data_IF_239025924688
#
_entry.id   IF_239025924688
#
_cell.length_a   1.000
_cell.length_b   1.000
_cell.length_c   1.000
_cell.angle_alpha   90.00
_cell.angle_beta   90.00
_cell.angle_gamma   90.00
#
_symmetry.space_group_name_H-M   'P 1'
#
loop_
_entity.id
_entity.type
_entity.pdbx_description
1 polymer ?
#
# COMPACT_ATOMS: atom_id res chain seq x y z
N UNK A 1 -17.76 7.72 3.21
CA UNK A 1 -16.95 6.77 3.46
C UNK A 1 -16.38 7.05 4.52
N UNK A 2 -16.32 8.37 5.53
CA UNK A 2 -15.84 8.36 6.91
C UNK A 2 -16.53 7.47 7.53
N UNK A 3 -17.73 7.68 7.85
CA UNK A 3 -18.27 6.41 8.75
C UNK A 3 -17.98 5.20 8.44
N UNK A 4 -17.94 4.80 6.88
CA UNK A 4 -17.78 3.63 6.25
C UNK A 4 -16.64 2.79 6.77
N UNK A 5 -15.70 3.70 7.21
CA UNK A 5 -13.87 3.08 8.02
C UNK A 5 -13.97 3.24 8.93
N UNK A 6 -15.20 3.80 9.94
CA UNK A 6 -15.47 3.55 11.27
C UNK A 6 -15.94 1.95 11.51
N UNK A 7 -17.16 1.95 10.93
CA UNK A 7 -17.60 0.47 11.16
C UNK A 7 -16.76 -0.42 10.67
N UNK A 8 -16.02 -0.45 9.62
CA UNK A 8 -15.29 -1.46 8.76
C UNK A 8 -13.96 -1.53 9.99
N UNK A 9 -13.70 -0.89 10.78
CA UNK A 9 -12.98 -0.65 11.84
C UNK A 9 -13.41 -1.40 13.00
N UNK A 10 -14.21 -0.75 13.84
CA UNK A 10 -14.93 -1.41 14.55
C UNK A 10 -15.60 -2.96 14.28
N UNK A 11 -16.11 -3.36 13.59
CA UNK A 11 -17.14 -4.56 13.51
C UNK A 11 -16.48 -5.68 11.98
N UNK A 12 -15.45 -4.75 11.06
CA UNK A 12 -15.19 -5.41 9.71
C UNK A 12 -16.35 -5.56 8.74
N UNK A 13 -15.57 -6.00 7.73
CA UNK A 13 -16.18 -5.69 6.20
C UNK A 13 -18.02 -6.21 6.47
N UNK A 14 -18.24 -7.37 7.01
CA UNK A 14 -19.45 -8.10 7.04
C UNK A 14 -20.48 -7.36 7.83
N UNK A 15 -20.24 -6.25 8.44
CA UNK A 15 -20.75 -5.59 9.21
C UNK A 15 -20.94 -3.96 8.97
N UNK A 16 -20.27 -3.98 7.68
CA UNK A 16 -20.10 -2.51 7.58
C UNK A 16 -21.35 -2.33 6.00
N UNK A 17 -22.48 -2.89 6.31
CA UNK A 17 -23.66 -2.93 5.61
C UNK A 17 -24.20 -1.24 4.84
N UNK A 18 -25.00 -1.15 3.91
CA UNK A 18 -25.53 0.05 3.93
C UNK A 18 -26.74 0.93 4.97
N UNK A 19 -27.35 -0.50 5.75
CA UNK A 19 -28.12 -0.23 6.26
C UNK A 19 -27.28 0.58 8.09
N UNK A 20 -26.53 -0.18 8.31
CA UNK A 20 -25.59 0.10 9.36
C UNK A 20 -25.15 1.68 8.89
N UNK A 21 -24.23 1.98 8.27
CA UNK A 21 -23.87 3.14 7.76
C UNK A 21 -25.05 4.38 8.05
N UNK A 22 -26.01 3.97 6.82
CA UNK A 22 -26.99 4.98 7.14
C UNK A 22 -27.53 5.35 8.60
N UNK A 23 -28.13 4.49 9.35
CA UNK A 23 -28.16 4.62 10.57
C UNK A 23 -27.09 5.29 11.59
N UNK A 24 -25.48 5.50 11.53
CA UNK A 24 -25.07 6.39 11.78
C UNK A 24 -24.93 7.82 11.04
N UNK A 25 -24.94 7.42 10.00
CA UNK A 25 -25.05 8.73 9.47
C UNK A 25 -26.80 9.73 9.27
N UNK A 26 -28.36 9.10 9.74
CA UNK A 26 -29.06 9.98 10.24
C UNK A 26 -29.44 9.93 8.80
N UNK A 27 -29.30 9.09 7.45
CA UNK A 27 -29.94 9.43 6.62
C UNK A 27 -30.71 8.11 6.07
N UNK A 28 -31.75 8.14 4.99
CA UNK A 28 -32.57 6.98 4.60
C UNK A 28 -31.10 6.00 3.30
N UNK A 29 -31.42 4.44 3.98
CA UNK A 29 -30.55 3.63 3.49
C UNK A 29 -30.49 4.18 1.51
N UNK A 30 -31.83 4.35 1.14
CA UNK A 30 -32.05 4.25 -0.31
C UNK A 30 -30.89 5.50 -0.81
N UNK A 31 -30.67 6.83 0.29
CA UNK A 31 -29.74 8.19 -0.23
C UNK A 31 -28.19 7.08 -0.40
N UNK A 32 -28.15 5.93 -0.05
CA UNK A 32 -26.23 5.69 0.09
C UNK A 32 -26.59 4.65 -1.21
N UNK A 33 -27.65 3.87 -1.45
CA UNK A 33 -27.66 3.32 -2.38
C UNK A 33 -28.17 4.00 -3.68
N UNK A 34 -28.67 4.92 -4.29
CA UNK A 34 -28.28 5.81 -4.98
C UNK A 34 -26.64 6.05 -5.61
N UNK A 35 -26.26 6.32 -4.70
CA UNK A 35 -25.10 6.68 -4.88
C UNK A 35 -24.08 5.50 -4.99
N UNK A 36 -23.97 4.35 -4.53
CA UNK A 36 -23.58 2.53 -4.52
C UNK A 36 -24.47 1.75 -4.64
N UNK A 37 -24.69 1.39 -5.58
CA UNK A 37 -25.90 0.30 -5.82
C UNK A 37 -25.68 -0.73 -5.91
N UNK A 38 -24.89 -0.90 -5.69
CA UNK A 38 -24.02 -2.41 -5.37
C UNK A 38 -24.03 -2.54 -3.78
N UNK A 39 -24.19 -3.51 -2.50
CA UNK A 39 -23.90 -3.50 -1.02
C UNK A 39 -22.31 -3.19 -1.04
N UNK A 40 -21.61 -3.45 -2.54
CA UNK A 40 -19.74 -3.77 -1.79
C UNK A 40 -19.53 -2.43 -2.30
N UNK A 41 -20.01 -1.51 -3.12
CA UNK A 41 -19.45 -0.63 -3.93
C UNK A 41 -19.22 0.63 -2.95
N UNK A 42 -19.80 0.87 -1.98
CA UNK A 42 -19.34 1.55 -0.79
C UNK A 42 -17.98 1.66 0.09
N UNK A 43 -17.82 -0.08 0.12
CA UNK A 43 -16.71 -0.77 0.72
C UNK A 43 -15.32 -0.98 -0.27
N UNK A 44 -15.82 -0.51 -1.79
CA UNK A 44 -14.66 -0.66 -2.74
C UNK A 44 -14.42 1.11 -2.59
N UNK A 45 -15.80 1.47 -2.42
CA UNK A 45 -14.83 3.12 -2.90
C UNK A 45 -14.08 3.42 -1.97
N UNK A 46 -14.23 3.06 -0.45
CA UNK A 46 -13.48 3.47 1.07
C UNK A 46 -12.11 2.87 0.60
N UNK A 47 -12.13 1.48 -0.38
CA UNK A 47 -10.45 0.62 0.01
C UNK A 47 -9.78 1.72 -1.13
N UNK A 48 -10.81 2.15 -2.63
CA UNK A 48 -9.62 3.16 -3.35
C UNK A 48 -9.47 4.02 -2.65
N UNK A 49 -10.04 4.68 -1.31
CA UNK A 49 -9.65 5.94 -0.89
C UNK A 49 -8.86 6.21 -0.15
N UNK A 50 -8.48 4.38 0.47
CA UNK A 50 -7.44 4.65 1.65
C UNK A 50 -6.46 3.96 0.60
N UNK A 51 -6.27 4.01 -0.47
CA UNK A 51 -5.21 3.23 -1.33
C UNK A 51 -4.45 5.04 -1.91
N UNK A 52 -5.36 5.13 -2.69
CA UNK A 52 -5.22 6.83 -3.11
C UNK A 52 -4.35 7.23 -2.11
N UNK A 53 -4.63 7.42 -0.61
CA UNK A 53 -4.26 8.32 0.21
C UNK A 53 -2.89 7.73 0.93
N UNK A 54 -2.83 6.13 0.98
CA UNK A 54 -1.47 5.76 1.12
C UNK A 54 -0.64 6.05 0.27
N UNK A 55 -1.00 5.94 -1.01
CA UNK A 55 0.15 6.08 -2.31
C UNK A 55 0.41 8.04 -2.18
N UNK A 56 -0.35 8.52 -1.91
CA UNK A 56 0.17 9.72 -1.95
C UNK A 56 0.77 10.27 -0.55
N UNK A 57 0.78 9.56 0.71
CA UNK A 57 1.54 9.44 1.82
C UNK A 57 3.35 8.89 1.61
N UNK A 58 3.39 7.54 0.89
CA UNK A 58 4.30 7.28 0.50
C UNK A 58 5.39 8.23 -0.50
N UNK A 59 4.25 8.56 -1.46
CA UNK A 59 5.41 9.64 -2.57
C UNK A 59 5.80 11.09 -1.74
N UNK A 60 4.81 11.22 -0.88
CA UNK A 60 5.15 12.42 -0.10
C UNK A 60 6.72 11.89 0.79
N UNK A 61 7.06 11.15 1.47
CA UNK A 61 7.87 10.66 2.57
C UNK A 61 9.00 10.32 1.08
N UNK A 62 9.18 9.46 0.52
CA UNK A 62 10.12 9.61 -0.85
C UNK A 62 10.32 10.98 -1.43
N UNK A 63 9.64 11.86 -1.65
CA UNK A 63 10.26 13.33 -2.20
C UNK A 63 10.61 13.85 -0.91
N UNK A 64 10.67 14.08 0.31
CA UNK A 64 11.20 14.62 1.07
C UNK A 64 12.86 13.99 1.88
N UNK A 65 12.86 12.47 1.75
CA UNK A 65 14.09 11.97 1.73
C UNK A 65 14.86 12.50 0.63
N UNK A 66 16.21 12.44 0.88
CA UNK A 66 17.37 12.90 -0.11
C UNK A 66 17.65 11.16 -0.41
N UNK A 67 17.47 10.07 -0.05
CA UNK A 67 17.58 8.51 -0.12
C UNK A 67 16.26 8.09 -0.76
N UNK A 68 15.22 9.11 -0.94
CA UNK A 68 13.96 8.30 -0.99
C UNK A 68 13.82 7.51 -2.62
N UNK A 69 14.75 7.79 -3.29
CA UNK A 69 14.65 7.37 -4.66
C UNK A 69 15.83 5.57 -4.76
N UNK A 70 16.47 5.24 -3.36
CA UNK A 70 16.53 3.79 -3.02
C UNK A 70 15.69 2.22 -2.73
N UNK A 71 15.76 1.52 -3.16
CA UNK A 71 14.62 0.53 -3.03
C UNK A 71 14.19 -0.04 -1.50
N UNK A 72 15.35 -0.29 -0.68
CA UNK A 72 15.09 0.19 0.68
C UNK A 72 14.20 1.19 1.22
N UNK A 73 14.94 2.58 0.70
CA UNK A 73 13.87 3.60 0.99
C UNK A 73 12.46 3.74 0.95
N UNK A 74 11.90 3.02 -0.08
CA UNK A 74 10.67 2.80 -0.96
C UNK A 74 9.91 1.78 0.08
N UNK A 75 10.92 0.84 0.35
CA UNK A 75 10.18 -0.36 1.12
C UNK A 75 9.90 0.01 2.56
N UNK A 76 10.53 1.21 3.30
CA UNK A 76 10.81 1.73 4.27
C UNK A 76 9.30 2.91 4.62
N UNK A 77 9.01 3.29 3.52
CA UNK A 77 7.56 3.67 3.29
C UNK A 77 6.72 3.18 2.69
N UNK A 78 6.50 2.29 2.45
CA UNK A 78 5.68 1.24 1.80
C UNK A 78 5.04 0.62 3.37
N UNK A 79 6.23 -0.21 3.96
CA UNK A 79 5.65 -0.58 5.31
C UNK A 79 5.31 0.47 6.09
N UNK A 80 5.65 1.39 6.42
CA UNK A 80 5.18 2.22 7.44
C UNK A 80 3.90 2.68 7.34
N UNK A 81 3.35 3.47 6.02
CA UNK A 81 2.20 3.78 5.76
C UNK A 81 0.99 2.86 5.86
N UNK A 82 1.44 0.84 5.25
CA UNK A 82 0.51 0.29 5.60
C UNK A 82 -0.24 0.34 7.43
N UNK A 83 1.23 0.32 7.99
CA UNK A 83 1.06 -0.44 9.19
C UNK A 83 0.44 1.05 10.25
N UNK A 84 0.63 2.30 9.52
CA UNK A 84 0.09 3.55 10.47
C UNK A 84 -0.95 3.80 10.01
N UNK A 85 -1.80 3.18 9.23
CA UNK A 85 -3.04 3.10 8.67
C UNK A 85 -3.88 2.22 9.00
N UNK A 86 -5.15 2.29 9.83
CA UNK A 86 -6.01 1.65 10.45
C UNK A 86 -6.54 0.36 9.41
N UNK A 87 -7.33 1.02 8.30
CA UNK A 87 -7.76 0.05 7.28
C UNK A 87 -7.06 -0.75 6.47
N UNK A 88 -5.31 -0.26 6.38
CA UNK A 88 -5.12 -0.66 5.73
C UNK A 88 -4.14 -1.74 6.38
N UNK A 89 -3.54 -1.60 7.27
CA UNK A 89 -3.30 -2.62 8.71
C UNK A 89 -4.46 -3.81 8.64
N UNK A 90 -5.64 -3.39 8.92
CA UNK A 90 -6.60 -4.23 9.20
C UNK A 90 -6.37 -5.15 7.86
N UNK A 91 -6.81 -4.85 6.41
CA UNK A 91 -6.75 -5.67 5.26
C UNK A 91 -5.76 -6.43 4.93
N UNK A 92 -4.29 -6.02 4.90
CA UNK A 92 -3.03 -6.13 5.07
C UNK A 92 -2.79 -7.30 5.95
N UNK A 93 -2.92 -7.46 6.76
CA UNK A 93 -2.55 -7.93 8.32
C UNK A 93 -3.43 -8.74 9.03
N UNK A 94 -4.97 -8.27 9.26
CA UNK A 94 -5.67 -9.18 9.76
C UNK A 94 -6.78 -10.17 9.26
N UNK A 95 -7.16 -8.77 8.28
CA UNK A 95 -8.20 -9.75 7.50
C UNK A 95 -8.06 -9.63 5.59
N UNK A 96 -6.82 -10.77 5.39
CA UNK A 96 -6.59 -10.62 3.95
C UNK A 96 -7.47 -11.42 3.24
N UNK A 97 -8.92 -12.38 3.42
CA UNK A 97 -9.67 -12.79 2.97
C UNK A 97 -10.36 -11.67 2.39
N UNK A 98 -11.42 -10.94 3.53
CA UNK A 98 -11.84 -9.24 3.02
C UNK A 98 -11.24 -8.53 1.88
N UNK A 99 -9.88 -8.52 1.62
CA UNK A 99 -9.08 -8.07 0.29
C UNK A 99 -8.95 -8.02 -0.42
N UNK A 100 -9.00 -9.86 -0.60
CA UNK A 100 -9.11 -10.51 -1.62
C UNK A 100 -10.61 -10.66 -2.28
N UNK A 101 -11.73 -10.60 -1.31
CA UNK A 101 -13.13 -10.44 -2.23
C UNK A 101 -13.20 -9.23 -2.45
N UNK A 102 -12.86 -7.90 -1.51
CA UNK A 102 -13.24 -6.63 -2.41
C UNK A 102 -12.58 -5.92 -3.68
N UNK A 103 -11.31 -7.02 -3.74
CA UNK A 103 -10.14 -6.41 -4.73
C UNK A 103 -11.17 -7.30 -6.12
N UNK A 104 -11.77 -8.40 -5.78
CA UNK A 104 -12.32 -9.38 -7.11
C UNK A 104 -13.58 -8.63 -7.51
N UNK A 105 -13.98 -7.28 -7.03
CA UNK A 105 -15.31 -6.81 -7.02
C UNK A 105 -15.14 -5.71 -8.55
N UNK A 106 -16.03 -5.81 -9.57
CA UNK A 106 -15.82 -5.51 -10.87
C UNK A 106 -15.49 -3.51 -10.63
N UNK A 107 -15.74 -2.71 -9.76
CA UNK A 107 -15.56 -1.42 -9.49
C UNK A 107 -14.14 -1.00 -8.44
N UNK A 108 -13.43 -2.16 -8.28
CA UNK A 108 -12.40 -1.89 -7.41
C UNK A 108 -11.51 -1.85 -8.61
N UNK A 109 -10.34 -0.91 -8.47
CA UNK A 109 -9.18 -0.76 -8.86
C UNK A 109 -7.83 -1.80 -9.22
N UNK A 110 -7.42 -2.33 -9.83
CA UNK A 110 -6.39 -2.87 -9.97
C UNK A 110 -5.37 -2.62 -9.50
N UNK A 111 -5.19 -2.24 -7.86
CA UNK A 111 -4.62 -2.11 -6.90
C UNK A 111 -3.68 -3.36 -6.75
N UNK A 112 -2.87 -4.16 -7.45
CA UNK A 112 -1.86 -4.98 -6.87
C UNK A 112 -1.89 -4.17 -5.97
N UNK A 113 -1.87 -5.05 -4.74
CA UNK A 113 -1.16 -5.06 -3.35
C UNK A 113 -0.28 -5.72 -2.85
N UNK A 114 0.51 -5.20 -4.26
CA UNK A 114 2.07 -5.44 -4.21
C UNK A 114 2.59 -4.88 -2.84
N UNK A 115 2.77 -5.77 -1.89
CA UNK A 115 3.27 -5.74 -0.81
C UNK A 115 4.94 -6.71 -1.40
N UNK A 116 4.34 -7.13 -2.80
CA UNK A 116 5.00 -7.84 -3.91
C UNK A 116 5.86 -7.18 -4.49
N UNK A 117 7.07 -6.52 -4.98
CA UNK A 117 7.75 -5.76 -5.64
C UNK A 117 7.15 -6.61 -7.31
N UNK A 118 6.73 -5.57 -8.15
CA UNK A 118 6.50 -5.83 -9.74
C UNK A 118 7.97 -5.92 -10.40
N UNK A 119 8.38 -7.02 -11.01
CA UNK A 119 9.32 -7.31 -11.63
C UNK A 119 9.83 -5.70 -12.72
N UNK A 120 8.57 -5.09 -13.06
CA UNK A 120 9.00 -4.06 -13.54
C UNK A 120 9.63 -2.72 -13.11
N UNK A 121 9.50 -2.49 -11.85
CA UNK A 121 9.30 -1.56 -11.22
C UNK A 121 10.89 -1.96 -10.69
N UNK A 122 11.55 -3.23 -10.36
CA UNK A 122 13.15 -3.43 -10.16
C UNK A 122 13.98 -3.48 -11.27
N UNK A 123 13.53 -3.92 -12.25
CA UNK A 123 13.84 -3.86 -13.66
C UNK A 123 14.15 -2.45 -14.43
N UNK A 124 13.56 -1.38 -14.01
CA UNK A 124 13.64 0.19 -14.06
C UNK A 124 14.48 0.73 -13.06
N UNK A 125 14.38 0.31 -11.92
CA UNK A 125 15.64 0.81 -10.66
C UNK A 125 16.90 0.20 -11.56
N UNK A 126 17.43 -1.20 -11.40
CA UNK A 126 18.65 -1.42 -11.93
C UNK A 126 18.71 -0.66 -13.31
N UNK A 127 18.44 -0.73 -14.26
CA UNK A 127 18.58 0.30 -15.62
C UNK A 127 19.11 1.76 -15.54
N UNK A 128 18.24 2.22 -14.33
CA UNK A 128 18.85 3.55 -14.00
C UNK A 128 19.63 3.49 -12.50
N UNK A 129 20.92 2.30 -12.26
CA UNK A 129 21.69 2.15 -11.44
C UNK A 129 20.99 2.18 -10.50
N UNK A 130 20.09 2.09 -9.73
CA UNK A 130 19.83 2.62 -8.24
C UNK A 130 19.49 0.97 -7.52
N UNK A 131 19.69 -0.06 -8.09
CA UNK A 131 20.42 -1.02 -7.60
C UNK A 131 22.42 -1.73 -8.31
N UNK A 132 22.44 -2.35 -7.22
CA UNK A 132 23.97 -3.02 -8.06
C UNK A 132 23.58 -3.93 -9.02
N UNK A 133 24.51 -3.69 -10.08
CA UNK A 133 24.39 -4.17 -11.57
C UNK A 133 24.07 -5.96 -11.24
N UNK A 134 25.04 -6.85 -10.19
CA UNK A 134 25.08 -7.86 -9.93
C UNK A 134 23.94 -8.13 -9.21
N UNK A 135 22.72 -7.84 -8.42
CA UNK A 135 21.73 -7.69 -7.81
C UNK A 135 20.68 -9.12 -8.98
N UNK A 136 20.39 -10.36 -8.56
CA UNK A 136 19.43 -10.83 -8.84
C UNK A 136 18.13 -10.21 -8.74
N UNK A 137 17.28 -10.01 -9.28
CA UNK A 137 15.79 -9.22 -9.55
C UNK A 137 14.58 -10.39 -8.96
N UNK A 138 15.28 -11.80 -9.25
CA UNK A 138 14.24 -12.78 -8.70
C UNK A 138 14.27 -12.72 -7.42
N UNK A 139 15.52 -12.74 -6.81
CA UNK A 139 15.95 -13.01 -5.40
C UNK A 139 15.53 -11.48 -4.65
N UNK A 140 15.99 -10.59 -5.12
CA UNK A 140 15.23 -9.76 -4.21
C UNK A 140 14.19 -9.28 -4.43
N UNK A 141 13.13 -9.41 -5.07
CA UNK A 141 11.80 -9.79 -5.07
C UNK A 141 11.28 -11.17 -4.12
N UNK A 142 11.68 -11.85 -4.06
CA UNK A 142 11.33 -13.37 -3.32
C UNK A 142 12.26 -12.54 -1.85
N UNK A 143 12.85 -11.90 -1.71
CA UNK A 143 13.40 -11.58 -0.40
C UNK A 143 12.52 -10.59 0.27
N UNK A 144 12.01 -9.59 -0.54
CA UNK A 144 10.91 -8.74 0.44
C UNK A 144 9.76 -9.20 0.25
N UNK A 145 9.26 -10.28 -0.40
CA UNK A 145 7.98 -10.77 -0.19
C UNK A 145 7.98 -12.03 0.92
N UNK A 146 9.54 -12.64 1.64
CA UNK A 146 9.58 -13.22 2.70
C UNK A 146 9.15 -12.25 3.70
N UNK A 147 9.96 -11.15 3.69
CA UNK A 147 10.29 -9.69 4.87
C UNK A 147 8.72 -9.50 4.93
N UNK A 148 7.76 -9.25 3.74
CA UNK A 148 6.48 -8.70 3.80
C UNK A 148 5.28 -10.07 4.56
N UNK A 149 5.27 -10.87 3.56
CA UNK A 149 4.58 -12.22 4.45
C UNK A 149 5.34 -12.54 6.11
N UNK A 150 6.66 -12.66 6.30
CA UNK A 150 6.89 -12.41 7.92
C UNK A 150 6.25 -11.28 8.85
N UNK A 151 6.50 -9.80 8.12
CA UNK A 151 5.33 -8.93 8.97
C UNK A 151 4.10 -9.05 9.44
N UNK A 152 3.24 -9.82 8.14
CA UNK A 152 1.95 -9.48 7.95
C UNK A 152 1.95 -11.19 9.26
N UNK A 153 2.89 -12.30 9.26
CA UNK A 153 2.40 -13.80 10.16
C UNK A 153 2.80 -13.21 11.33
N UNK A 154 3.55 -12.37 11.77
CA UNK A 154 3.90 -12.28 12.65
C UNK A 154 3.41 -11.00 13.98
N UNK A 155 2.30 -10.18 13.21
CA UNK A 155 1.87 -9.29 13.30
C UNK A 155 0.76 -9.30 14.91
N UNK A 156 0.58 -8.56 15.88
CA UNK A 156 0.77 -7.09 16.44
C UNK A 156 2.68 -7.03 16.51
N UNK A 157 3.15 -6.26 16.39
CA UNK A 157 4.40 -5.29 16.56
C UNK A 157 4.28 -4.57 17.17
N UNK A 158 5.40 -4.64 18.55
CA UNK A 158 5.62 -3.82 19.53
C UNK A 158 6.65 -2.35 19.14
N UNK A 159 7.40 -3.02 18.34
CA UNK A 159 8.59 -1.94 18.22
C UNK A 159 8.70 -2.11 16.04
N UNK A 160 7.43 -1.92 15.69
CA UNK A 160 7.55 -2.40 13.98
C UNK A 160 8.64 -1.24 13.44
N UNK A 161 8.75 -0.14 13.91
CA UNK A 161 9.16 0.97 12.86
C UNK A 161 10.98 0.41 12.85
N UNK A 162 11.25 -0.04 14.02
CA UNK A 162 12.63 -0.72 14.77
C UNK A 162 12.80 -1.83 13.37
N UNK A 163 12.13 -2.29 13.78
CA UNK A 163 12.32 -3.93 12.82
C UNK A 163 12.32 -3.72 11.11
N UNK A 164 11.32 -2.49 10.81
CA UNK A 164 11.29 -2.47 9.37
C UNK A 164 12.58 -1.61 8.90
N UNK A 165 13.33 -1.13 9.71
CA UNK A 165 14.44 -0.18 9.37
C UNK A 165 15.54 -0.76 9.77
N UNK A 166 15.49 -1.90 10.25
CA UNK A 166 16.75 -3.08 10.36
C UNK A 166 16.74 -3.94 9.35
N UNK A 167 15.67 -4.44 9.42
CA UNK A 167 15.26 -5.06 7.59
C UNK A 167 15.49 -4.53 6.45
N UNK A 168 15.15 -2.97 6.15
CA UNK A 168 15.34 -2.24 5.12
C UNK A 168 17.15 -2.06 5.33
N UNK A 169 17.56 -1.39 6.11
CA UNK A 169 19.01 -1.56 6.06
C UNK A 169 19.71 -2.55 5.71
N UNK A 170 19.51 -3.80 5.97
CA UNK A 170 20.15 -5.12 5.40
C UNK A 170 19.56 -5.16 3.86
N UNK A 171 18.12 -4.96 3.55
CA UNK A 171 18.21 -5.22 1.74
C UNK A 171 18.94 -3.93 1.41
N UNK A 172 18.76 -2.76 2.09
CA UNK A 172 19.62 -1.87 1.03
C UNK A 172 21.23 -2.03 1.19
N UNK A 173 21.59 -2.28 2.26
CA UNK A 173 23.18 -3.13 2.26
C UNK A 173 23.74 -3.87 1.23
N UNK A 174 22.47 -4.82 0.90
CA UNK A 174 22.53 -6.03 -0.10
C UNK A 174 22.22 -5.35 -1.63
N UNK A 175 21.24 -4.79 -1.62
CA UNK A 175 20.42 -4.44 -3.38
C UNK A 175 21.08 -3.13 -3.78
N UNK A 176 20.61 -1.70 -2.94
CA UNK A 176 20.81 -0.64 -2.66
C UNK A 176 22.52 -0.30 -3.96
N UNK A 177 22.13 0.46 -4.88
CA UNK A 177 23.37 0.92 -5.64
C UNK A 177 24.03 2.03 -4.83
N UNK A 178 25.70 2.19 -4.39
CA UNK A 178 25.92 3.57 -4.35
C UNK A 178 25.84 4.60 -4.27
N UNK A 179 24.96 5.69 -4.99
CA UNK A 179 24.51 6.58 -5.67
C UNK A 179 24.16 7.91 -4.65
N UNK A 180 25.00 8.87 -5.19
CA UNK A 180 24.63 10.62 -4.42
C UNK A 180 23.57 10.91 -5.45
N UNK A 181 22.97 10.80 -6.23
CA UNK A 181 21.67 11.30 -7.14
C UNK A 181 20.55 10.14 -6.95
N UNK A 182 19.87 10.12 -6.44
CA UNK A 182 18.15 8.71 -6.18
C UNK A 182 17.36 10.00 -6.44
N UNK A 183 17.07 10.76 -7.29
CA UNK A 183 16.37 11.19 -8.23
C UNK A 183 15.70 10.56 -9.71
N UNK A 184 16.25 9.97 -9.89
CA UNK A 184 16.09 8.83 -10.94
C UNK A 184 15.15 7.63 -10.50
N UNK A 185 15.45 6.85 -9.30
CA UNK A 185 14.31 6.13 -8.61
C UNK A 185 13.30 6.73 -8.23
N UNK A 186 13.14 8.17 -7.41
CA UNK A 186 11.92 8.77 -7.32
C UNK A 186 11.24 8.88 -8.43
N UNK A 187 11.47 9.20 -9.53
CA UNK A 187 10.78 9.40 -11.07
C UNK A 187 9.99 8.06 -11.49
N UNK A 188 11.19 6.64 -11.16
CA UNK A 188 10.34 5.93 -11.34
C UNK A 188 9.41 5.08 -10.43
N UNK A 189 9.70 5.29 -9.30
CA UNK A 189 8.44 5.31 -8.60
C UNK A 189 7.40 5.11 -8.92
N UNK A 190 7.39 7.17 -8.77
CA UNK A 190 6.42 7.76 -9.16
C UNK A 190 5.49 7.21 -10.46
N UNK A 191 6.72 7.41 -11.49
CA UNK A 191 5.64 6.54 -12.83
C UNK A 191 4.64 5.63 -12.50
N UNK A 192 5.76 4.60 -11.81
CA UNK A 192 4.84 3.28 -11.40
C UNK A 192 3.76 3.47 -10.47
N UNK A 193 3.56 4.31 -9.47
CA UNK A 193 2.63 4.70 -8.64
C UNK A 193 1.15 5.00 -9.41
N UNK A 194 1.64 5.95 -10.34
CA UNK A 194 0.36 6.82 -11.34
C UNK A 194 -0.19 5.65 -12.14
N UNK A 195 0.61 5.02 -12.55
CA UNK A 195 0.36 3.90 -13.52
C UNK A 195 -0.59 2.87 -12.94
N UNK A 196 -0.53 2.41 -11.57
CA UNK A 196 -1.81 1.97 -10.16
C UNK A 196 -2.96 2.86 -10.42
N UNK A 197 -2.91 3.79 -10.28
CA UNK A 197 -4.30 4.70 -9.57
C UNK A 197 -3.54 6.30 -10.58
N UNK A 198 -4.33 6.49 -11.76
CA UNK A 198 -4.32 8.03 -12.27
C UNK A 198 -4.73 9.07 -11.54
N UNK A 199 -5.56 8.85 -9.93
CA UNK A 199 -5.69 9.84 -9.40
C UNK A 199 -4.62 10.31 -8.09
N UNK A 200 -3.42 9.54 -7.88
CA UNK A 200 -2.06 9.75 -7.53
C UNK A 200 -1.36 10.86 -8.48
N UNK A 201 -0.96 11.92 -7.31
CA UNK A 201 -0.44 13.18 -7.91
C UNK A 201 0.71 13.05 -7.53
N UNK A 202 1.96 13.80 -8.40
CA UNK A 202 3.07 14.10 -7.55
C UNK A 202 2.93 15.14 -6.43
N UNK A 203 3.59 15.20 -5.03
CA UNK A 203 4.01 15.92 -4.13
C UNK A 203 4.21 17.59 -4.61
#
# INVERSE_FOLDING_TARGET
LTHAEQVFLESGVTASSTETIAGLMGVAPESILELYPDPLDLQVAMLNREFTRMYQGILSDIERDPEGGLLSRMYTYIFTQVYERPVARTLYMIDRSALHDLMSHQHARNYVPSLTIQRELLENLQQAGMLRPEVDLEVASSVITVISGGLALTAPHENLGEIVSALMTMAGNTFDAPVSDTRPGKQIFYAWATSLDTSIRPP
#
